data_IF_700894502640
#
_entry.id   IF_700894502640
#
_cell.length_a   1.000
_cell.length_b   1.000
_cell.length_c   1.000
_cell.angle_alpha   90.00
_cell.angle_beta   90.00
_cell.angle_gamma   90.00
#
_symmetry.space_group_name_H-M   'P 1'
#
loop_
_entity.id
_entity.type
_entity.pdbx_description
1 polymer ?
#
# COMPACT_ATOMS: atom_id res chain seq x y z
N UNK A 1 17.70 2.72 -12.14
CA UNK A 1 17.05 2.30 -10.70
C UNK A 1 15.70 1.14 -11.29
N UNK A 2 15.94 -0.20 -10.82
CA UNK A 2 14.81 -1.18 -10.96
C UNK A 2 13.68 -0.84 -10.16
N UNK A 3 12.32 -0.77 -10.40
CA UNK A 3 10.99 -0.45 -9.92
C UNK A 3 10.37 -1.63 -9.84
N UNK A 4 9.38 -2.15 -8.38
CA UNK A 4 8.51 -3.16 -8.63
C UNK A 4 7.68 -2.23 -7.66
N UNK A 5 6.25 -2.88 -8.52
CA UNK A 5 5.17 -2.65 -8.32
C UNK A 5 4.29 -3.39 -8.02
N UNK A 6 3.62 -3.54 -6.78
CA UNK A 6 2.90 -4.59 -6.14
C UNK A 6 1.41 -4.66 -5.88
N UNK A 7 0.85 -5.08 -6.39
CA UNK A 7 -0.75 -5.13 -6.47
C UNK A 7 -0.99 -6.41 -5.68
N UNK A 8 -1.48 -6.42 -4.32
CA UNK A 8 -2.13 -7.17 -3.26
C UNK A 8 -3.48 -7.58 -3.98
N UNK A 9 -3.72 -8.89 -4.11
CA UNK A 9 -5.11 -9.26 -4.57
C UNK A 9 -5.66 -10.44 -3.83
N UNK A 10 -6.93 -10.24 -3.85
CA UNK A 10 -7.86 -11.60 -3.02
C UNK A 10 -9.46 -11.27 -3.21
N UNK A 11 -9.82 -12.62 -4.11
CA UNK A 11 -10.70 -12.56 -5.24
C UNK A 11 -11.28 -10.95 -5.90
N UNK A 12 -10.36 -10.89 -6.84
CA UNK A 12 -10.29 -9.57 -7.76
C UNK A 12 -10.38 -10.23 -9.29
N UNK A 13 -11.03 -11.04 -9.27
CA UNK A 13 -11.13 -12.39 -10.86
C UNK A 13 -11.66 -11.53 -11.99
N UNK A 14 -12.96 -10.18 -11.52
CA UNK A 14 -13.34 -9.67 -12.36
C UNK A 14 -12.40 -8.06 -12.66
N UNK A 15 -11.72 -7.31 -11.94
CA UNK A 15 -10.72 -6.52 -12.35
C UNK A 15 -9.42 -7.11 -12.42
N UNK A 16 -8.72 -7.81 -12.07
CA UNK A 16 -6.87 -7.90 -12.10
C UNK A 16 -6.53 -7.68 -13.32
N UNK A 17 -7.31 -8.38 -14.15
CA UNK A 17 -6.57 -8.09 -16.28
C UNK A 17 -6.63 -6.77 -16.36
N UNK A 18 -7.92 -5.83 -16.28
CA UNK A 18 -7.80 -4.47 -16.63
C UNK A 18 -7.31 -3.64 -15.52
N UNK A 19 -6.85 -3.98 -14.43
CA UNK A 19 -6.08 -3.22 -13.66
C UNK A 19 -5.00 -3.08 -13.78
N UNK A 20 -4.08 -4.38 -13.84
CA UNK A 20 -2.27 -4.75 -14.63
C UNK A 20 -2.29 -3.98 -15.75
N UNK A 21 -3.43 -4.30 -17.24
CA UNK A 21 -3.13 -3.89 -18.47
C UNK A 21 -2.66 -1.98 -18.39
N UNK A 22 -3.83 -1.76 -17.01
CA UNK A 22 -3.19 0.07 -17.08
C UNK A 22 -2.03 0.40 -16.32
N UNK A 23 -1.69 -0.27 -15.33
CA UNK A 23 -0.31 -0.37 -14.60
C UNK A 23 0.41 -0.49 -15.55
N UNK A 24 0.64 -1.55 -16.16
CA UNK A 24 1.67 -1.60 -17.01
C UNK A 24 1.68 -0.79 -18.13
N UNK A 25 0.61 -0.23 -18.80
CA UNK A 25 0.80 1.14 -19.49
C UNK A 25 1.65 2.13 -18.82
N UNK A 26 1.06 2.28 -18.00
CA UNK A 26 1.85 3.33 -17.12
C UNK A 26 3.14 3.25 -16.84
N UNK A 27 3.42 2.19 -16.37
CA UNK A 27 4.83 1.68 -15.68
C UNK A 27 5.81 1.70 -17.23
N UNK A 28 5.38 1.42 -18.11
CA UNK A 28 6.09 1.10 -19.90
C UNK A 28 6.37 2.69 -20.49
N UNK A 29 5.78 3.36 -19.55
CA UNK A 29 5.76 5.34 -20.14
C UNK A 29 6.99 5.76 -19.39
N UNK A 30 6.40 5.42 -17.85
CA UNK A 30 7.52 6.14 -16.81
C UNK A 30 9.07 5.12 -16.66
N UNK A 31 9.12 4.18 -16.82
CA UNK A 31 10.07 3.36 -16.35
C UNK A 31 10.91 2.27 -17.02
N UNK A 32 11.95 2.67 -17.38
CA UNK A 32 12.90 1.63 -18.18
C UNK A 32 13.13 0.12 -17.70
N UNK A 33 13.00 0.16 -16.53
CA UNK A 33 13.40 -1.34 -15.44
C UNK A 33 12.11 -1.28 -14.42
N UNK A 34 11.17 -1.86 -14.81
CA UNK A 34 10.21 -2.54 -13.99
C UNK A 34 9.74 -3.87 -13.68
N UNK A 35 9.24 -4.02 -13.04
CA UNK A 35 8.43 -5.18 -12.48
C UNK A 35 6.38 -4.89 -12.19
N UNK A 36 5.49 -5.69 -12.36
CA UNK A 36 4.53 -5.86 -11.15
C UNK A 36 5.03 -7.28 -10.88
N UNK A 37 4.15 -7.24 -9.71
CA UNK A 37 4.44 -7.89 -9.02
C UNK A 37 2.86 -8.74 -7.93
N UNK A 38 2.38 -9.28 -8.92
CA UNK A 38 0.73 -9.87 -8.29
C UNK A 38 0.98 -10.45 -6.89
N UNK A 39 1.05 -9.90 -5.54
CA UNK A 39 0.63 -10.65 -4.32
C UNK A 39 -0.89 -11.52 -4.16
N UNK A 40 -1.16 -12.57 -4.40
CA UNK A 40 -2.37 -12.74 -4.32
C UNK A 40 -2.45 -13.58 -2.76
N UNK A 41 -3.41 -13.42 -2.05
CA UNK A 41 -3.51 -13.41 -0.67
C UNK A 41 -4.28 -14.13 -0.42
N UNK A 42 -3.89 -15.39 -0.42
CA UNK A 42 -5.01 -16.90 -0.41
C UNK A 42 -6.66 -16.68 -1.10
N UNK A 43 -6.75 -15.97 -2.79
CA UNK A 43 -7.71 -16.17 -3.07
C UNK A 43 -8.68 -17.36 -3.31
N UNK A 44 -9.82 -17.17 -3.67
CA UNK A 44 -10.42 -18.39 -3.48
C UNK A 44 -11.42 -18.53 -5.07
N UNK A 45 -11.37 -17.69 -5.58
CA UNK A 45 -12.09 -17.53 -7.16
C UNK A 45 -10.56 -17.77 -8.01
N UNK A 46 -10.79 -17.38 -9.53
CA UNK A 46 -10.24 -17.69 -10.47
C UNK A 46 -8.95 -16.59 -10.45
N UNK A 47 -8.77 -15.23 -9.70
CA UNK A 47 -7.78 -14.70 -9.70
C UNK A 47 -6.27 -15.28 -9.48
N UNK A 48 -6.48 -16.10 -9.01
CA UNK A 48 -4.79 -16.83 -8.77
C UNK A 48 -4.75 -17.56 -10.80
N UNK A 49 -5.66 -17.66 -10.82
CA UNK A 49 -5.28 -18.82 -13.17
C UNK A 49 -4.93 -17.14 -13.25
N UNK A 50 -6.11 -16.21 -13.20
CA UNK A 50 -5.34 -14.84 -14.03
C UNK A 50 -3.92 -14.86 -13.77
N UNK A 51 -3.63 -14.66 -12.42
CA UNK A 51 -2.57 -13.69 -12.20
C UNK A 51 -0.94 -14.90 -12.65
N UNK A 52 -1.69 -16.05 -13.12
CA UNK A 52 -0.52 -17.03 -13.61
C UNK A 52 -0.14 -16.38 -15.15
N UNK A 53 -1.54 -16.64 -15.46
CA UNK A 53 -1.72 -16.29 -17.38
C UNK A 53 -1.35 -15.14 -17.48
N UNK A 54 -1.68 -13.84 -16.90
CA UNK A 54 -0.89 -12.36 -17.03
C UNK A 54 0.53 -12.49 -16.77
N UNK A 55 1.21 -13.48 -15.80
CA UNK A 55 2.73 -13.53 -15.96
C UNK A 55 3.31 -14.47 -17.19
N UNK A 56 2.64 -15.31 -17.56
CA UNK A 56 3.16 -16.01 -18.90
C UNK A 56 2.94 -14.84 -19.95
N UNK A 57 1.95 -14.07 -19.90
CA UNK A 57 1.40 -12.91 -21.22
C UNK A 57 2.55 -11.94 -20.96
N UNK A 58 3.06 -11.48 -20.01
CA UNK A 58 3.70 -10.35 -20.21
C UNK A 58 4.74 -10.79 -19.36
N UNK A 59 6.20 -10.51 -20.22
CA UNK A 59 7.83 -10.81 -19.34
C UNK A 59 8.38 -9.55 -17.80
N UNK A 60 7.13 -8.37 -17.69
CA UNK A 60 7.28 -7.43 -16.80
C UNK A 60 6.39 -8.06 -15.70
N UNK A 61 5.79 -9.06 -15.40
CA UNK A 61 4.63 -9.44 -14.82
C UNK A 61 5.03 -10.81 -13.92
N UNK A 62 4.95 -10.84 -12.98
CA UNK A 62 5.29 -11.76 -11.78
C UNK A 62 4.28 -11.90 -10.82
N UNK A 63 3.78 -13.12 -10.59
CA UNK A 63 3.17 -12.85 -9.20
C UNK A 63 3.64 -14.14 -8.31
N UNK A 64 3.24 -14.13 -7.03
CA UNK A 64 3.24 -14.78 -6.16
C UNK A 64 2.09 -15.24 -5.27
N UNK A 65 1.74 -16.41 -4.82
CA UNK A 65 0.77 -16.90 -3.63
C UNK A 65 0.88 -17.27 -2.43
N UNK A 66 0.08 -16.84 -1.77
CA UNK A 66 0.04 -16.91 -0.43
C UNK A 66 -1.03 -17.45 0.63
N UNK A 67 -0.74 -18.62 0.55
CA UNK A 67 -1.84 -19.88 1.98
C UNK A 67 -2.74 -18.99 2.71
N UNK A 68 -2.15 -17.88 3.26
CA UNK A 68 -3.25 -17.08 4.22
C UNK A 68 -3.07 -16.23 4.02
N UNK A 69 -4.63 -15.53 4.38
CA UNK A 69 -4.99 -14.22 4.07
C UNK A 69 -4.17 -13.15 5.21
N UNK A 70 -3.97 -11.96 4.76
CA UNK A 70 -3.18 -11.07 5.17
C UNK A 70 -2.97 -9.90 4.45
N UNK A 71 -3.67 -8.79 4.18
CA UNK A 71 -2.74 -7.94 3.24
C UNK A 71 -1.52 -7.57 3.66
N UNK A 72 -0.91 -6.66 5.00
CA UNK A 72 0.47 -6.95 5.69
C UNK A 72 1.21 -7.64 5.36
N UNK A 73 0.39 -9.00 5.28
CA UNK A 73 1.72 -9.96 4.80
C UNK A 73 1.83 -10.77 3.39
N UNK A 74 0.90 -10.32 2.64
CA UNK A 74 1.12 -10.50 1.14
C UNK A 74 2.29 -8.85 0.39
N UNK A 75 2.38 -7.91 1.40
CA UNK A 75 2.89 -6.90 1.08
C UNK A 75 4.29 -6.92 1.60
N UNK A 76 4.26 -7.74 2.88
CA UNK A 76 5.58 -7.81 3.45
C UNK A 76 6.48 -8.87 2.57
N UNK A 77 5.86 -10.37 1.89
CA UNK A 77 6.36 -10.96 1.23
C UNK A 77 6.91 -10.96 -0.08
N UNK A 78 5.90 -9.69 -0.68
CA UNK A 78 6.10 -9.86 -2.04
C UNK A 78 7.36 -8.52 -1.78
N UNK A 79 7.52 -7.86 -1.00
CA UNK A 79 8.63 -6.57 -1.20
C UNK A 79 9.83 -7.70 -0.13
N UNK A 80 9.74 -8.52 0.29
CA UNK A 80 11.21 -9.49 0.59
C UNK A 80 11.47 -10.75 -0.41
N UNK A 81 10.90 -10.53 -1.90
CA UNK A 81 11.03 -11.34 -2.94
C UNK A 81 11.15 -10.63 -4.08
N UNK A 82 11.58 -9.28 -4.25
CA UNK A 82 11.95 -8.87 -5.08
C UNK A 82 13.35 -7.93 -5.21
N UNK A 83 14.40 -7.77 -6.07
CA UNK A 83 15.55 -7.05 -5.86
C UNK A 83 15.66 -5.65 -6.65
N UNK A 84 14.52 -5.14 -6.04
CA UNK A 84 14.29 -3.85 -6.83
C UNK A 84 14.93 -2.53 -6.16
N UNK A 85 15.20 -1.76 -6.25
CA UNK A 85 15.66 -0.65 -5.53
C UNK A 85 14.52 0.74 -4.96
N UNK A 86 13.96 0.72 -5.52
CA UNK A 86 11.90 1.07 -5.21
C UNK A 86 11.33 -0.01 -4.93
N UNK A 87 10.29 -0.08 -4.21
CA UNK A 87 8.93 -1.06 -4.23
C UNK A 87 7.82 -0.31 -3.72
N UNK A 88 7.07 -0.57 -4.85
CA UNK A 88 5.25 0.72 -4.69
C UNK A 88 4.62 -0.40 -4.16
N UNK A 89 3.31 -0.23 -3.54
CA UNK A 89 2.62 -0.68 -3.58
C UNK A 89 1.24 0.24 -4.24
N UNK A 90 -0.16 -0.18 -4.60
CA UNK A 90 -1.29 0.51 -4.76
C UNK A 90 -2.54 -0.32 -4.62
N UNK A 91 -3.49 -0.41 -4.48
CA UNK A 91 -4.86 -1.32 -4.46
C UNK A 91 -5.34 -1.31 -5.69
N UNK A 92 -5.72 -2.62 -6.32
CA UNK A 92 -6.18 -3.07 -7.31
C UNK A 92 -7.47 -2.62 -8.03
N UNK A 93 -8.26 -2.17 -7.07
CA UNK A 93 -9.71 -1.41 -7.32
C UNK A 93 -8.68 0.18 -8.09
N UNK A 94 -7.51 0.58 -8.24
CA UNK A 94 -6.85 1.65 -8.68
C UNK A 94 -7.79 2.79 -8.04
N UNK A 95 -8.26 2.82 -7.29
CA UNK A 95 -9.28 4.18 -6.31
C UNK A 95 -8.01 5.56 -6.48
N UNK A 96 -6.97 5.35 -6.28
CA UNK A 96 -5.66 6.46 -6.39
C UNK A 96 -5.13 6.67 -7.93
N UNK A 97 -5.84 7.72 -8.35
CA UNK A 97 -5.32 7.94 -9.42
C UNK A 97 -3.40 7.60 -9.98
N UNK A 98 -3.36 6.92 -11.46
CA UNK A 98 -2.28 6.35 -12.01
C UNK A 98 -1.22 7.19 -11.68
N UNK A 99 -1.29 8.85 -12.29
CA UNK A 99 -0.75 9.45 -12.49
C UNK A 99 0.15 10.04 -11.33
N UNK A 100 -0.16 9.98 -10.55
CA UNK A 100 0.73 10.47 -9.34
C UNK A 100 1.62 8.94 -8.80
N UNK A 101 2.30 8.04 -9.35
CA UNK A 101 3.23 6.56 -9.12
C UNK A 101 4.06 7.21 -9.50
N UNK A 102 4.49 8.09 -10.66
CA UNK A 102 6.01 8.29 -11.21
C UNK A 102 6.20 9.79 -9.67
N UNK A 103 5.38 10.55 -9.43
CA UNK A 103 5.64 11.60 -7.96
C UNK A 103 5.98 10.55 -6.76
N UNK A 104 5.25 9.27 -6.22
CA UNK A 104 5.74 8.71 -5.49
C UNK A 104 7.62 8.14 -5.82
N UNK A 105 7.17 7.69 -6.91
CA UNK A 105 8.89 6.86 -7.17
C UNK A 105 10.04 8.32 -7.21
N UNK A 106 9.72 9.18 -7.72
CA UNK A 106 10.52 10.61 -7.58
C UNK A 106 11.04 10.75 -6.64
N UNK A 107 10.17 10.89 -5.54
CA UNK A 107 10.28 10.73 -4.04
C UNK A 107 11.27 10.13 -3.28
N UNK A 108 11.58 8.58 -3.04
CA UNK A 108 12.70 7.88 -3.17
C UNK A 108 13.87 8.43 -3.59
N UNK A 109 13.51 8.56 -5.05
CA UNK A 109 14.92 8.98 -5.59
C UNK A 109 15.58 10.34 -5.05
N UNK A 110 14.70 11.00 -4.88
CA UNK A 110 15.08 12.44 -3.99
C UNK A 110 15.26 12.32 -2.65
N UNK A 111 15.29 11.00 -2.06
CA UNK A 111 16.17 10.35 -1.05
C UNK A 111 15.67 10.74 -0.10
N UNK A 112 14.37 10.82 0.06
CA UNK A 112 13.18 9.67 1.05
C UNK A 112 12.98 8.30 1.81
N UNK A 113 13.15 8.32 2.68
CA UNK A 113 13.23 6.46 2.85
C UNK A 113 11.65 5.70 2.52
N UNK A 114 10.61 6.47 2.44
CA UNK A 114 9.29 6.21 2.02
C UNK A 114 8.28 7.31 1.65
N UNK A 115 7.78 7.15 0.53
CA UNK A 115 6.65 8.01 -0.08
C UNK A 115 5.61 7.59 0.23
N UNK A 116 4.03 8.06 0.55
CA UNK A 116 3.12 7.60 0.64
C UNK A 116 1.42 8.95 -0.09
N UNK A 117 0.85 8.09 -0.51
CA UNK A 117 -0.37 9.51 -1.00
C UNK A 117 -1.04 9.94 0.03
N UNK A 118 -1.45 10.95 0.56
CA UNK A 118 -2.62 11.22 1.32
C UNK A 118 -3.88 11.67 0.50
N UNK A 119 -5.10 11.09 0.84
CA UNK A 119 -5.84 11.66 0.60
C UNK A 119 -6.56 13.13 1.37
N UNK A 120 -6.09 13.54 2.76
CA UNK A 120 -6.17 14.11 3.30
C UNK A 120 -5.20 15.46 3.47
N UNK A 121 -4.90 16.05 2.63
CA UNK A 121 -3.85 17.11 2.39
C UNK A 121 -4.66 18.61 1.59
N UNK A 122 -4.72 18.97 1.75
CA UNK A 122 -5.85 20.70 1.13
C UNK A 122 -5.65 20.37 -0.24
N UNK A 123 -4.16 19.72 -1.36
CA UNK A 123 -4.61 20.00 -2.55
C UNK A 123 -4.84 18.25 -3.20
N UNK A 124 -5.59 17.76 -2.23
CA UNK A 124 -6.03 16.42 -2.46
C UNK A 124 -7.34 16.49 -3.33
N UNK A 125 -7.74 15.41 -3.91
CA UNK A 125 -9.11 15.27 -4.92
C UNK A 125 -9.78 14.32 -4.20
N UNK A 126 -10.66 14.47 -3.27
CA UNK A 126 -11.20 13.56 -2.70
C UNK A 126 -12.84 13.38 -2.98
N UNK A 127 -13.25 12.05 -3.73
CA UNK A 127 -14.47 11.48 -3.92
C UNK A 127 -14.83 10.69 -3.36
N UNK A 128 -15.31 10.87 -2.10
CA UNK A 128 -15.92 9.39 -0.80
C UNK A 128 -16.89 9.84 0.34
N UNK A 129 -18.14 9.46 0.56
CA UNK A 129 -19.01 9.12 1.49
C UNK A 129 -18.71 10.01 2.92
N UNK A 130 -19.16 11.26 3.19
CA UNK A 130 -18.88 12.19 4.55
C UNK A 130 -18.48 11.07 5.68
N UNK A 131 -19.41 9.91 5.96
CA UNK A 131 -19.21 9.07 6.74
C UNK A 131 -17.91 8.69 6.89
N UNK A 132 -17.23 8.04 5.74
CA UNK A 132 -15.73 7.07 5.46
C UNK A 132 -15.03 8.54 5.86
N UNK A 133 -15.43 9.35 5.73
CA UNK A 133 -14.41 11.14 5.71
C UNK A 133 -14.23 11.44 7.33
N UNK A 134 -15.26 11.07 7.73
CA UNK A 134 -15.10 11.65 9.59
C UNK A 134 -14.55 10.22 10.19
N UNK A 135 -14.87 9.07 10.09
CA UNK A 135 -14.19 7.53 10.57
C UNK A 135 -12.54 8.10 10.34
N UNK A 136 -12.51 8.42 9.37
CA UNK A 136 -10.50 8.77 8.61
C UNK A 136 -9.68 9.95 8.85
N UNK A 137 -10.59 10.84 9.80
CA UNK A 137 -10.18 12.25 10.68
C UNK A 137 -10.16 11.19 11.66
N UNK A 138 -10.82 10.40 12.66
CA UNK A 138 -11.10 10.16 13.69
C UNK A 138 -10.11 9.80 13.96
N UNK A 139 -9.79 8.12 12.83
CA UNK A 139 -8.38 7.53 13.10
C UNK A 139 -7.13 7.92 13.31
N UNK A 140 -7.09 9.20 12.59
CA UNK A 140 -5.90 10.14 12.54
C UNK A 140 -5.61 10.78 13.73
N UNK A 141 -6.39 11.71 14.41
CA UNK A 141 -6.70 11.93 15.59
C UNK A 141 -6.09 11.14 16.53
N UNK A 142 -6.50 10.11 16.79
CA UNK A 142 -6.29 9.00 17.72
C UNK A 142 -4.80 8.67 17.16
N UNK A 143 -4.28 8.22 16.40
CA UNK A 143 -3.03 8.50 15.74
C UNK A 143 -2.08 9.11 16.66
N UNK A 144 -2.54 10.97 16.52
CA UNK A 144 -1.32 11.84 16.77
C UNK A 144 -1.54 11.73 17.99
N UNK A 145 -2.68 12.10 19.19
CA UNK A 145 -2.61 11.84 20.35
C UNK A 145 -1.75 10.54 21.16
N UNK A 146 -2.10 9.42 20.58
CA UNK A 146 -1.57 8.09 21.11
C UNK A 146 -0.12 7.57 20.58
N UNK A 147 0.35 8.19 19.21
CA UNK A 147 1.18 7.72 18.65
C UNK A 147 2.22 8.90 18.17
N UNK A 148 2.15 10.10 18.78
CA UNK A 148 2.63 11.28 17.79
C UNK A 148 2.54 11.22 16.52
N UNK A 149 1.67 11.00 15.78
CA UNK A 149 1.62 10.51 14.34
C UNK A 149 1.70 11.93 13.67
N UNK A 150 2.66 12.33 12.63
CA UNK A 150 2.41 13.69 12.35
C UNK A 150 2.24 14.03 10.61
N UNK A 151 1.81 12.98 9.87
CA UNK A 151 1.24 12.80 9.03
C UNK A 151 -0.19 13.30 8.55
N UNK A 152 -1.35 13.34 7.39
CA UNK A 152 -2.28 13.20 7.58
C UNK A 152 -3.05 11.94 7.17
N UNK A 153 -2.24 11.32 6.31
CA UNK A 153 -3.39 10.52 6.13
C UNK A 153 -2.40 8.59 6.44
N UNK A 154 -2.13 7.73 7.03
CA UNK A 154 -2.01 6.79 7.42
C UNK A 154 -2.25 5.34 6.22
N UNK A 155 -3.77 5.53 6.04
CA UNK A 155 -4.10 4.22 5.27
C UNK A 155 -4.58 4.57 4.13
N UNK A 156 -3.92 5.17 3.31
CA UNK A 156 -4.18 5.09 1.77
C UNK A 156 -3.41 4.50 0.76
N UNK A 157 -4.19 3.52 0.08
CA UNK A 157 -3.05 2.10 -0.46
C UNK A 157 -1.95 2.45 -1.55
N UNK A 158 -1.56 3.31 -1.46
CA UNK A 158 -0.18 3.96 -2.26
C UNK A 158 0.61 4.51 -1.78
N UNK A 159 1.75 3.18 -2.02
CA UNK A 159 3.12 3.83 -1.26
C UNK A 159 4.22 3.25 -1.92
N UNK A 160 5.73 3.84 -1.39
CA UNK A 160 6.80 3.51 -2.03
C UNK A 160 7.68 3.66 -0.98
N UNK A 161 8.66 2.91 -0.77
CA UNK A 161 9.81 2.37 0.05
C UNK A 161 11.16 2.13 -0.89
N UNK A 162 12.35 2.45 -0.28
CA UNK A 162 13.59 2.40 -0.94
C UNK A 162 14.12 0.61 -0.44
N UNK A 163 15.02 -0.09 -0.92
CA UNK A 163 15.16 -1.28 -0.07
C UNK A 163 15.98 -1.37 1.10
N UNK A 164 16.41 -0.34 1.46
CA UNK A 164 16.73 -0.17 2.89
C UNK A 164 15.29 -0.29 3.83
N UNK A 165 14.43 0.49 3.73
CA UNK A 165 13.02 0.27 4.60
C UNK A 165 12.43 -1.48 4.35
N UNK A 166 12.75 -1.69 3.25
CA UNK A 166 12.23 -2.93 2.87
C UNK A 166 13.06 -4.58 3.53
N UNK A 167 14.74 -3.75 3.38
CA UNK A 167 15.35 -4.71 4.50
C UNK A 167 15.42 -4.81 6.29
N UNK A 168 15.43 -3.35 6.36
CA UNK A 168 15.63 -3.05 7.98
C UNK A 168 14.72 -2.97 8.65
N UNK A 169 13.21 -2.07 8.21
CA UNK A 169 11.91 -1.73 8.98
C UNK A 169 11.10 -2.91 8.90
N UNK A 170 10.80 -3.39 7.41
CA UNK A 170 9.33 -4.45 7.31
C UNK A 170 9.76 -5.52 7.80
N UNK A 171 11.13 -6.14 8.33
CA UNK A 171 10.93 -7.40 9.50
C UNK A 171 10.27 -7.55 10.94
N UNK A 172 10.77 -5.79 11.20
CA UNK A 172 10.53 -5.35 12.37
C UNK A 172 8.65 -4.84 12.31
N UNK A 173 7.97 -4.74 11.26
CA UNK A 173 6.05 -4.87 11.29
C UNK A 173 5.76 -6.36 11.63
N UNK A 174 5.10 -5.89 12.26
CA UNK A 174 4.14 -7.06 13.18
C UNK A 174 2.83 -7.44 12.66
N UNK A 175 2.08 -6.58 12.17
CA UNK A 175 0.69 -6.68 11.56
C UNK A 175 1.03 -7.17 10.29
N UNK A 176 -0.01 -7.95 10.09
CA UNK A 176 0.02 -9.19 8.41
C UNK A 176 -1.69 -8.66 8.44
N UNK A 177 -2.45 -7.48 8.54
CA UNK A 177 -3.75 -7.46 7.85
C UNK A 177 -4.06 -5.72 7.77
N UNK A 178 -4.56 -5.43 8.19
CA UNK A 178 -5.11 -3.75 7.81
C UNK A 178 -3.95 -2.83 8.50
N UNK A 179 -3.67 -3.19 9.73
CA UNK A 179 -3.00 -2.17 10.29
C UNK A 179 -1.62 -1.86 10.05
N UNK A 180 -1.22 -2.82 9.08
CA UNK A 180 0.16 -2.66 8.50
C UNK A 180 1.05 -1.11 7.87
N UNK A 181 0.10 -0.78 6.93
CA UNK A 181 -0.06 0.59 6.61
C UNK A 181 0.44 1.61 8.07
N UNK A 182 -0.50 1.30 9.11
CA UNK A 182 0.11 2.76 9.66
C UNK A 182 1.32 2.07 10.58
N UNK A 183 1.36 0.62 10.94
CA UNK A 183 2.36 0.31 11.42
C UNK A 183 3.97 0.72 11.15
N UNK A 184 3.77 0.89 9.32
CA UNK A 184 4.73 0.89 8.53
C UNK A 184 5.47 2.56 8.73
N UNK A 185 4.33 3.47 8.92
CA UNK A 185 4.66 5.03 9.41
C UNK A 185 5.40 5.35 10.51
N UNK A 186 4.25 4.99 11.40
CA UNK A 186 4.98 4.76 12.78
C UNK A 186 5.99 4.22 13.24
N UNK A 187 6.38 3.76 12.93
CA UNK A 187 7.85 2.75 13.22
C UNK A 187 9.17 3.87 12.30
N UNK A 188 8.40 3.87 11.20
CA UNK A 188 9.43 4.69 9.64
C UNK A 188 9.80 5.94 10.91
N UNK A 189 8.47 6.67 11.21
CA UNK A 189 8.60 8.00 11.76
C UNK A 189 9.64 7.94 13.33
N UNK A 190 9.24 7.08 13.94
CA UNK A 190 9.80 7.22 15.56
C UNK A 190 11.55 6.46 15.15
N UNK A 191 12.10 5.81 14.20
CA UNK A 191 12.98 5.58 13.61
C UNK A 191 13.76 6.27 13.32
N UNK A 192 13.22 7.44 12.69
CA UNK A 192 14.02 8.71 11.79
C UNK A 192 13.62 8.77 10.37
N UNK A 193 13.10 7.60 9.70
CA UNK A 193 13.27 7.52 8.30
C UNK A 193 12.92 8.60 7.70
N UNK A 194 13.24 9.06 6.85
CA UNK A 194 12.57 10.46 5.77
C UNK A 194 11.21 9.75 5.00
N UNK A 195 10.20 10.55 5.30
CA UNK A 195 9.12 10.32 4.50
C UNK A 195 8.55 11.36 4.07
N UNK A 196 7.83 11.25 2.80
CA UNK A 196 7.16 12.50 2.07
C UNK A 196 5.95 11.90 2.05
N UNK A 197 4.87 12.64 2.28
CA UNK A 197 3.68 12.42 1.97
C UNK A 197 2.87 13.49 0.93
N UNK A 198 2.18 12.90 -0.33
CA UNK A 198 1.85 13.44 -1.51
C UNK A 198 0.43 13.44 -1.69
N UNK A 199 -0.19 14.76 -1.93
CA UNK A 199 -1.67 14.68 -2.45
C UNK A 199 -1.80 13.73 -3.46
N UNK A 200 -2.68 13.04 -3.23
CA UNK A 200 -3.79 12.32 -4.50
C UNK A 200 -4.83 12.64 -4.77
N UNK A 201 -5.12 12.41 -5.84
CA UNK A 201 -6.86 11.91 -6.13
C UNK A 201 -6.99 11.06 -5.98
N UNK A 202 -8.43 10.47 -5.58
CA UNK A 202 -8.49 9.28 -4.92
C UNK A 202 -10.24 9.36 -5.32
N UNK A 203 -10.45 8.11 -5.64
CA UNK A 203 -11.96 8.34 -6.05
C UNK A 203 -12.64 6.67 -5.67
N UNK A 204 -13.68 6.60 -4.40
CA UNK A 204 -13.74 6.01 -3.81
C UNK A 204 -14.83 4.67 -5.03
N UNK A 205 -14.41 3.48 -4.77
CA UNK A 205 -14.92 2.08 -5.23
C UNK A 205 -16.30 1.74 -4.38
N UNK A 206 -17.38 1.39 -4.81
CA UNK A 206 -18.63 1.10 -4.20
C UNK A 206 -18.53 -0.57 -3.67
N UNK A 207 -17.26 -1.07 -4.06
CA UNK A 207 -17.23 -2.39 -3.62
C UNK A 207 -16.74 -2.77 -2.59
N UNK A 208 -16.30 -1.82 -1.60
CA UNK A 208 -15.23 -2.32 -0.64
C UNK A 208 -16.66 -3.15 0.90
N UNK A 209 -15.38 -3.96 1.23
CA UNK A 209 -16.62 -4.84 2.06
C UNK A 209 -15.90 -5.11 3.80
N UNK A 210 -15.45 -4.16 3.96
CA UNK A 210 -14.47 -3.74 4.89
C UNK A 210 -15.60 -3.46 6.29
N UNK A 211 -15.24 -4.53 7.40
CA UNK A 211 -15.83 -4.75 8.41
C UNK A 211 -15.59 -3.68 9.62
N UNK A 212 -16.53 -2.30 9.79
CA UNK A 212 -15.66 -1.36 10.40
C UNK A 212 -16.18 -1.75 12.07
N UNK A 213 -16.72 -2.20 12.40
CA UNK A 213 -16.84 -2.38 13.98
C UNK A 213 -15.43 -3.07 14.53
N UNK A 214 -15.15 -4.22 13.45
CA UNK A 214 -13.84 -5.32 13.82
C UNK A 214 -12.09 -4.61 13.60
N UNK A 215 -12.67 -3.69 12.49
CA UNK A 215 -11.50 -3.57 11.96
C UNK A 215 -11.13 -2.35 12.95
N UNK A 216 -11.65 -1.41 13.43
CA UNK A 216 -12.01 -0.67 14.51
C UNK A 216 -11.32 -1.13 16.11
N UNK A 217 -12.26 -1.92 16.33
CA UNK A 217 -11.63 -2.99 17.85
C UNK A 217 -9.91 -3.22 17.50
N UNK A 218 -9.69 -3.97 16.04
CA UNK A 218 -8.42 -3.86 15.54
C UNK A 218 -7.37 -3.08 15.90
N UNK A 219 -7.48 -2.17 15.13
CA UNK A 219 -6.90 -0.92 15.24
C UNK A 219 -6.69 -0.40 16.70
N UNK A 220 -7.81 0.02 17.78
CA UNK A 220 -7.42 0.23 19.01
C UNK A 220 -6.43 -0.63 19.97
N UNK A 221 -6.57 -2.03 19.39
CA UNK A 221 -5.81 -2.61 20.22
C UNK A 221 -4.46 -2.80 19.58
N UNK A 222 -4.24 -2.31 18.24
CA UNK A 222 -3.28 -2.22 17.71
C UNK A 222 -2.06 -0.96 18.02
N UNK A 223 -3.09 0.00 18.28
CA UNK A 223 -2.74 1.51 18.82
C UNK A 223 -1.92 1.02 20.40
N UNK A 224 -2.72 0.53 20.92
CA UNK A 224 -1.79 0.32 22.44
C UNK A 224 -0.84 -0.41 22.57
N UNK A 225 -0.80 -1.86 21.77
CA UNK A 225 0.42 -2.47 21.40
C UNK A 225 1.56 -1.70 20.96
N UNK A 226 1.62 -0.64 19.87
CA UNK A 226 2.72 -0.14 19.24
C UNK A 226 2.96 1.25 20.28
N UNK A 227 2.09 1.67 21.01
CA UNK A 227 2.42 2.98 22.18
C UNK A 227 3.57 2.10 23.13
N UNK A 228 3.12 0.95 23.74
CA UNK A 228 4.17 0.00 24.72
C UNK A 228 5.41 -0.34 23.82
N UNK A 229 5.32 -0.20 22.67
CA UNK A 229 6.62 -1.51 21.85
C UNK A 229 7.52 -0.05 21.90
N UNK A 230 7.22 1.51 21.32
CA UNK A 230 7.97 2.61 20.68
C UNK A 230 8.19 3.28 22.37
N UNK A 231 7.55 2.92 23.28
CA UNK A 231 7.98 3.55 24.47
C UNK A 231 9.55 2.87 25.57
#
# INVERSE_FOLDING_TARGET
>A
MKICVTLPVYNEEEQLEGSVDKVLGVCRKNYKNFEILIADNASKDRTLEIAKKLSEKYPEVRYIHLPQKGRGRALKKAWMSTDADIMCYMDIDLSTDLKHLKELTDAIEEGYDISFGSRMKKESELKRSLKRDILSRGYVFLLKIFLNFQFTDAQCGFKAINSRVAAELIPKIKDNEWFFDTELLIKAQYFGYRLKEIPVKWIEDKGSTVNIPKTVKSYLKNIFRLRKELK
#
